data_IF_424403631982
#
_entry.id   IF_424403631982
#
_cell.length_a   1.000
_cell.length_b   1.000
_cell.length_c   1.000
_cell.angle_alpha   90.00
_cell.angle_beta   90.00
_cell.angle_gamma   90.00
#
_symmetry.space_group_name_H-M   'P 1'
#
loop_
_entity.id
_entity.type
_entity.pdbx_description
1 polymer ?
#
# COMPACT_ATOMS: atom_id res chain seq x y z
N UNK A 1 10.41 2.77 8.08
CA UNK A 1 8.80 2.58 7.71
C UNK A 1 8.76 3.98 6.83
N UNK A 2 8.22 4.37 6.19
CA UNK A 2 7.61 5.86 5.52
C UNK A 2 6.36 5.67 5.07
N UNK A 3 5.48 6.69 5.11
CA UNK A 3 4.14 6.74 4.56
C UNK A 3 4.09 7.54 3.42
N UNK A 4 3.17 7.44 2.37
CA UNK A 4 3.12 8.01 0.66
C UNK A 4 1.55 7.89 0.55
N UNK A 5 1.20 9.24 -0.44
CA UNK A 5 -0.24 9.32 -0.92
C UNK A 5 0.05 9.27 -2.47
N UNK A 6 -1.09 8.95 -3.01
CA UNK A 6 -1.27 9.30 -4.35
C UNK A 6 -3.02 9.88 -4.62
N UNK A 7 -3.09 10.58 -5.65
CA UNK A 7 -4.52 10.90 -5.91
C UNK A 7 -4.45 12.40 -5.65
N UNK A 8 -3.34 13.61 -5.50
CA UNK A 8 -3.59 14.88 -5.38
C UNK A 8 -4.13 15.59 -6.75
N UNK A 9 -4.38 16.93 -6.46
CA UNK A 9 -4.67 17.47 -7.81
C UNK A 9 -3.46 18.25 -8.47
N UNK A 10 -3.76 18.13 -9.71
CA UNK A 10 -2.51 18.42 -10.43
C UNK A 10 -1.30 17.49 -10.63
N UNK A 11 -1.77 16.10 -10.02
CA UNK A 11 -0.66 15.18 -9.95
C UNK A 11 -0.72 14.42 -11.43
N UNK A 12 0.85 14.31 -11.82
CA UNK A 12 1.07 13.91 -13.00
C UNK A 12 0.89 12.30 -13.20
N UNK A 13 0.59 11.35 -14.03
CA UNK A 13 1.15 10.19 -14.44
C UNK A 13 2.19 9.40 -14.21
N UNK A 14 2.16 8.09 -13.73
CA UNK A 14 3.19 7.63 -13.22
C UNK A 14 3.96 8.10 -12.03
N UNK A 15 3.28 8.76 -11.11
CA UNK A 15 3.61 9.10 -9.82
C UNK A 15 3.57 7.58 -8.59
N UNK A 16 2.85 6.95 -8.99
CA UNK A 16 2.91 5.63 -8.13
C UNK A 16 4.82 5.17 -8.57
N UNK A 17 5.08 5.00 -9.67
CA UNK A 17 6.22 3.98 -10.53
C UNK A 17 7.68 5.06 -9.54
N UNK A 18 7.04 6.48 -9.76
CA UNK A 18 8.24 6.92 -9.43
C UNK A 18 8.38 7.28 -7.32
N UNK A 19 7.58 7.34 -6.67
CA UNK A 19 7.43 6.42 -5.67
C UNK A 19 7.66 5.21 -5.34
N UNK A 20 7.85 4.22 -6.40
CA UNK A 20 8.12 2.93 -6.52
C UNK A 20 9.86 2.87 -6.11
N UNK A 21 10.38 3.46 -7.07
CA UNK A 21 11.52 3.62 -7.19
C UNK A 21 12.43 4.17 -6.24
N UNK A 22 11.68 5.63 -5.67
CA UNK A 22 12.21 5.63 -4.62
C UNK A 22 12.69 5.16 -3.39
N UNK A 23 11.28 4.38 -3.03
CA UNK A 23 10.83 3.03 -1.78
C UNK A 23 12.42 2.13 -1.72
N UNK A 24 12.30 2.11 -3.37
CA UNK A 24 13.91 1.09 -3.72
C UNK A 24 15.00 1.20 -3.26
N UNK A 25 15.43 2.96 -3.60
CA UNK A 25 16.61 3.60 -3.14
C UNK A 25 16.85 3.66 -2.00
N UNK A 26 15.86 4.17 -1.62
CA UNK A 26 16.28 4.45 -0.20
C UNK A 26 16.11 3.20 1.04
N UNK A 27 15.87 2.02 -0.11
CA UNK A 27 15.36 1.03 0.71
C UNK A 27 14.90 0.67 1.87
N UNK A 28 13.67 1.29 1.76
CA UNK A 28 12.40 1.55 2.82
C UNK A 28 11.86 0.35 2.94
N UNK A 29 12.03 -0.79 4.02
CA UNK A 29 10.93 -1.97 3.96
C UNK A 29 9.79 -1.71 4.05
N UNK A 30 9.40 -0.86 4.98
CA UNK A 30 7.86 -0.84 4.74
C UNK A 30 7.41 0.10 4.72
N UNK A 31 6.57 0.30 3.02
CA UNK A 31 6.02 1.35 2.81
C UNK A 31 4.52 1.61 2.92
N UNK A 32 4.30 2.73 3.88
CA UNK A 32 2.80 2.78 4.04
C UNK A 32 2.42 3.35 2.58
N UNK A 33 1.38 2.85 1.81
CA UNK A 33 1.03 3.56 0.66
C UNK A 33 -0.48 3.43 0.57
N UNK A 34 -1.18 4.58 0.46
CA UNK A 34 -2.71 4.99 0.11
C UNK A 34 -2.93 5.87 -0.86
N UNK A 35 -4.62 5.44 -1.30
CA UNK A 35 -5.04 6.96 -1.93
C UNK A 35 -5.37 7.79 -1.01
N UNK A 36 -5.05 9.33 -1.80
CA UNK A 36 -5.78 10.54 -1.02
C UNK A 36 -7.37 10.92 -0.70
N UNK A 37 -7.63 10.79 0.98
CA UNK A 37 -9.17 10.82 1.03
C UNK A 37 -9.12 12.01 1.85
N UNK A 38 -10.42 12.28 1.58
CA UNK A 38 -10.92 14.21 2.15
C UNK A 38 -11.75 13.68 3.25
N UNK A 39 -10.94 14.18 4.42
CA UNK A 39 -11.74 13.57 5.73
C UNK A 39 -12.79 15.13 5.82
N UNK A 40 -13.82 14.44 6.81
CA UNK A 40 -15.15 16.04 7.25
C UNK A 40 -14.23 16.79 8.18
N UNK A 41 -14.21 17.79 7.84
CA UNK A 41 -14.22 19.05 8.61
C UNK A 41 -12.75 19.69 8.24
N UNK A 42 -11.98 18.89 7.41
CA UNK A 42 -10.80 19.70 6.84
C UNK A 42 -10.97 20.51 5.57
N UNK A 43 -9.67 21.21 5.30
CA UNK A 43 -9.31 22.34 4.66
C UNK A 43 -9.61 21.38 2.98
N UNK A 44 -9.14 20.44 2.85
CA UNK A 44 -9.32 19.63 1.77
C UNK A 44 -11.07 19.70 1.54
N UNK A 45 -11.70 18.86 2.16
CA UNK A 45 -13.39 18.20 2.38
C UNK A 45 -13.79 19.58 1.91
N UNK A 46 -13.95 21.42 3.00
CA UNK A 46 -14.28 22.15 2.61
C UNK A 46 -14.39 23.17 1.00
N UNK A 47 -13.05 23.07 0.86
CA UNK A 47 -12.53 23.42 -0.93
C UNK A 47 -13.32 22.01 -1.66
N UNK A 48 -13.51 21.12 -1.60
CA UNK A 48 -14.35 19.80 -2.35
C UNK A 48 -15.57 19.99 -2.24
N UNK A 49 -16.22 20.61 -1.21
CA UNK A 49 -17.11 20.36 -1.23
C UNK A 49 -17.95 21.70 -1.87
N UNK A 50 -17.48 22.65 -1.83
CA UNK A 50 -17.64 24.15 -2.38
C UNK A 50 -17.27 23.40 -4.55
N UNK A 51 -16.50 23.24 -4.15
CA UNK A 51 -16.36 22.66 -5.60
C UNK A 51 -17.31 21.55 -6.46
N UNK A 52 -18.20 20.98 -5.61
CA UNK A 52 -19.07 19.77 -6.00
C UNK A 52 -18.28 18.51 -6.16
N UNK A 53 -17.13 18.40 -6.04
CA UNK A 53 -16.22 16.92 -6.62
C UNK A 53 -16.67 16.02 -5.00
N UNK A 54 -16.90 16.55 -4.18
CA UNK A 54 -16.86 15.34 -2.86
C UNK A 54 -18.10 13.96 -3.34
N UNK A 55 -18.04 12.87 -3.04
CA UNK A 55 -18.55 11.99 -2.95
C UNK A 55 -19.40 11.29 -2.16
N UNK A 56 -20.92 11.29 -1.41
CA UNK A 56 -21.50 11.35 -0.61
C UNK A 56 -21.43 9.71 0.12
N UNK A 57 -21.58 9.04 -1.20
CA UNK A 57 -21.86 7.24 -0.70
C UNK A 57 -20.54 6.91 -0.82
N UNK A 58 -19.53 7.08 -0.70
CA UNK A 58 -17.74 6.75 -0.24
C UNK A 58 -17.83 6.41 1.10
N UNK A 59 -17.08 5.45 1.71
CA UNK A 59 -16.26 5.22 2.58
C UNK A 59 -15.12 6.19 3.55
N UNK A 60 -15.44 7.12 4.50
CA UNK A 60 -15.01 7.95 4.90
C UNK A 60 -13.88 7.63 5.65
N UNK A 61 -13.24 6.61 5.22
CA UNK A 61 -11.95 5.97 6.10
C UNK A 61 -10.27 6.23 5.38
N UNK A 62 -9.39 6.43 6.32
CA UNK A 62 -7.80 5.91 5.57
C UNK A 62 -7.64 5.19 5.63
N UNK A 63 -8.35 3.68 4.90
CA UNK A 63 -7.88 2.58 4.67
C UNK A 63 -7.30 2.09 3.52
N UNK A 64 -6.07 1.58 3.13
CA UNK A 64 -5.14 1.22 2.47
C UNK A 64 -5.67 0.72 0.89
N UNK A 65 -7.44 0.02 1.49
CA UNK A 65 -7.94 -0.74 0.58
C UNK A 65 -9.05 0.17 -0.11
N UNK A 66 -9.08 1.30 -0.04
CA UNK A 66 -10.48 2.21 0.03
C UNK A 66 -9.91 3.50 -0.87
N UNK A 67 -11.10 3.20 -2.48
CA UNK A 67 -11.21 4.37 -3.38
C UNK A 67 -11.59 5.80 -3.23
N UNK A 68 -10.92 6.64 -3.53
CA UNK A 68 -10.96 7.86 -3.14
C UNK A 68 -12.31 8.14 -3.34
N UNK A 69 -12.47 9.26 -2.02
CA UNK A 69 -14.31 10.10 -1.71
C UNK A 69 -14.10 11.23 -2.62
N UNK A 70 -13.87 11.24 -3.25
CA UNK A 70 -13.62 12.43 -4.48
C UNK A 70 -13.29 12.61 -5.57
N UNK A 71 -13.64 13.46 -6.59
CA UNK A 71 -13.23 13.33 -7.83
C UNK A 71 -11.97 14.09 -8.44
N UNK A 72 -10.60 13.60 -8.89
CA UNK A 72 -9.80 14.12 -8.69
C UNK A 72 -9.68 14.55 -9.86
N UNK A 73 -8.43 15.33 -10.29
CA UNK A 73 -8.29 16.30 -11.47
C UNK A 73 -7.36 15.01 -12.90
N UNK A 74 -7.43 14.11 -12.22
CA UNK A 74 -7.00 12.93 -13.33
C UNK A 74 -8.32 11.77 -12.94
N UNK A 75 -8.13 11.25 -14.20
CA UNK A 75 -9.07 9.69 -14.53
C UNK A 75 -8.99 8.87 -12.87
N UNK A 76 -9.92 8.32 -12.32
CA UNK A 76 -9.67 7.09 -10.60
C UNK A 76 -9.30 6.28 -11.36
N UNK A 77 -9.84 5.72 -12.66
CA UNK A 77 -9.22 4.40 -13.11
C UNK A 77 -7.93 4.00 -12.97
N UNK A 78 -6.90 5.28 -13.91
CA UNK A 78 -5.51 5.72 -13.57
C UNK A 78 -5.42 5.54 -12.50
N UNK A 79 -5.61 5.98 -11.89
CA UNK A 79 -5.29 6.15 -9.58
C UNK A 79 -5.16 4.73 -9.26
N UNK A 80 -6.19 4.52 -9.64
CA UNK A 80 -6.10 3.08 -8.76
C UNK A 80 -5.54 2.08 -9.40
N UNK A 81 -5.62 2.26 -11.12
CA UNK A 81 -4.59 1.13 -11.77
C UNK A 81 -3.43 1.35 -10.99
N UNK A 82 -2.38 2.55 -11.18
CA UNK A 82 -1.03 2.85 -10.74
C UNK A 82 -1.15 2.28 -9.37
N UNK A 83 -1.54 2.49 -8.68
CA UNK A 83 -2.03 2.47 -7.10
C UNK A 83 -1.84 0.84 -7.07
N UNK A 84 -2.54 0.08 -7.72
CA UNK A 84 -2.78 -1.77 -7.38
C UNK A 84 -1.56 -1.85 -7.96
N UNK A 85 -0.87 -1.72 -8.98
CA UNK A 85 0.28 -1.85 -9.56
C UNK A 85 1.77 -1.80 -8.58
N UNK A 86 1.46 -0.58 -8.07
CA UNK A 86 3.05 0.16 -6.58
C UNK A 86 2.74 -0.94 -5.37
N UNK A 87 1.16 -1.46 -5.32
CA UNK A 87 1.16 -2.21 -3.84
C UNK A 87 1.64 -3.80 -4.72
N UNK A 88 1.55 -4.00 -5.46
CA UNK A 88 2.15 -5.43 -6.07
C UNK A 88 3.33 -5.75 -6.16
N UNK A 89 3.99 -4.34 -6.56
CA UNK A 89 5.33 -4.25 -7.00
C UNK A 89 6.29 -4.36 -5.43
N UNK A 90 5.99 -3.16 -4.75
CA UNK A 90 6.20 -3.18 -3.87
C UNK A 90 6.14 -4.23 -2.78
N UNK A 91 5.20 -4.95 -2.37
CA UNK A 91 5.09 -6.17 -1.41
C UNK A 91 5.25 -7.47 -2.49
N UNK A 92 5.54 -7.79 -3.34
CA UNK A 92 6.52 -8.40 -3.98
C UNK A 92 7.72 -9.61 -3.28
N UNK A 93 7.34 -10.59 -2.94
CA UNK A 93 8.28 -11.42 -2.12
C UNK A 93 9.98 -11.34 -2.09
N UNK A 94 10.23 -11.35 -3.39
CA UNK A 94 11.69 -11.14 -3.62
C UNK A 94 12.05 -9.44 -3.44
N UNK A 95 11.33 -8.33 -4.11
CA UNK A 95 11.33 -6.76 -3.97
C UNK A 95 11.78 -6.54 -2.54
N UNK A 96 10.66 -7.29 -1.50
CA UNK A 96 10.38 -6.93 -0.15
C UNK A 96 11.92 -7.51 0.88
N UNK A 97 11.87 -8.75 0.22
CA UNK A 97 13.47 -9.44 0.53
C UNK A 97 14.52 -8.47 0.46
N UNK A 98 14.65 -8.02 -0.59
CA UNK A 98 16.28 -7.51 -1.45
C UNK A 98 16.16 -6.53 -0.81
N UNK A 99 15.12 -5.77 -0.67
CA UNK A 99 15.17 -4.34 -0.36
C UNK A 99 15.05 -4.01 1.31
N UNK A 100 14.55 -4.98 1.75
CA UNK A 100 15.06 -5.73 3.54
C UNK A 100 16.27 -5.30 3.83
N UNK A 101 16.67 -6.45 2.97
CA UNK A 101 18.35 -6.99 3.16
C UNK A 101 19.07 -5.49 3.17
N UNK A 102 19.06 -4.69 1.99
CA UNK A 102 19.94 -3.08 1.65
C UNK A 102 19.29 -2.58 2.88
N UNK A 103 18.39 -2.35 3.66
CA UNK A 103 18.25 -2.06 4.72
C UNK A 103 18.85 -2.20 5.29
N UNK A 104 19.17 -3.40 6.07
CA UNK A 104 19.55 -4.20 7.44
C UNK A 104 21.19 -3.67 7.41
N UNK A 105 21.41 -4.06 5.61
CA UNK A 105 22.92 -3.45 5.85
C UNK A 105 23.36 -1.86 5.87
N UNK A 106 22.54 -1.06 5.97
CA UNK A 106 23.07 0.22 6.10
C UNK A 106 22.60 0.63 7.85
N UNK A 107 21.87 -0.17 8.28
CA UNK A 107 21.39 0.03 9.42
C UNK A 107 22.48 0.65 10.77
N UNK A 108 22.80 1.09 11.28
CA UNK A 108 23.74 1.21 12.39
C UNK A 108 23.70 -0.03 13.20
N UNK A 109 24.44 -0.32 14.24
CA UNK A 109 23.67 -1.15 15.74
C UNK A 109 23.09 -0.23 16.53
N UNK A 110 22.13 -0.93 16.79
CA UNK A 110 20.62 -0.26 18.12
C UNK A 110 21.54 0.35 18.83
N UNK A 111 21.00 1.76 19.42
CA UNK A 111 21.98 2.31 20.40
C UNK A 111 21.12 2.14 22.06
N UNK A 112 19.84 1.36 21.96
CA UNK A 112 18.82 0.99 22.88
C UNK A 112 19.73 -0.72 23.00
N UNK A 113 19.86 -0.95 24.11
CA UNK A 113 20.26 -2.21 24.85
C UNK A 113 19.33 -2.46 25.19
N UNK A 114 18.26 -3.07 25.71
CA UNK A 114 17.26 -3.80 26.24
C UNK A 114 17.50 -4.82 27.26
N UNK A 115 17.44 -4.58 28.57
CA UNK A 115 18.01 -6.48 29.09
C UNK A 115 17.68 -7.61 28.54
N UNK A 116 18.66 -8.32 28.36
CA UNK A 116 17.63 -9.93 27.74
C UNK A 116 16.72 -10.15 28.66
N UNK A 117 15.55 -11.12 26.89
CA UNK A 117 14.65 -11.67 28.20
C UNK A 117 14.65 -12.94 27.26
N UNK A 118 14.81 -13.98 27.89
CA UNK A 118 14.30 -15.36 27.18
C UNK A 118 13.07 -15.00 26.66
N UNK A 119 13.14 -15.81 25.16
CA UNK A 119 12.49 -15.65 23.93
C UNK A 119 11.06 -16.47 24.74
N UNK A 120 9.87 -16.06 24.76
CA UNK A 120 8.44 -16.77 25.16
C UNK A 120 8.08 -17.87 23.87
N UNK A 121 7.49 -18.86 24.77
CA UNK A 121 6.55 -19.70 23.38
C UNK A 121 5.82 -19.17 22.87
N UNK A 122 5.50 -18.20 22.16
CA UNK A 122 5.29 -17.62 21.49
C UNK A 122 5.87 -17.01 20.60
N UNK A 123 7.29 -16.29 20.48
CA UNK A 123 8.09 -16.00 20.07
C UNK A 123 9.04 -17.14 19.41
N UNK A 124 9.08 -17.98 19.85
CA UNK A 124 9.65 -19.07 19.51
C UNK A 124 8.80 -20.14 18.64
N UNK A 125 8.16 -19.99 18.79
CA UNK A 125 6.08 -19.97 17.63
C UNK A 125 6.38 -19.37 16.47
N UNK A 126 6.54 -18.11 16.78
CA UNK A 126 6.42 -16.84 15.66
C UNK A 126 7.79 -17.45 14.28
N UNK A 127 8.81 -17.20 15.16
CA UNK A 127 10.42 -17.69 14.65
C UNK A 127 10.43 -19.00 13.95
N UNK A 128 9.45 -19.94 14.45
CA UNK A 128 9.78 -21.17 13.80
C UNK A 128 8.58 -21.29 12.50
N UNK A 129 7.39 -20.34 12.78
CA UNK A 129 6.57 -20.22 11.41
C UNK A 129 7.72 -19.27 10.40
N UNK A 130 8.46 -18.37 10.56
CA UNK A 130 8.95 -17.77 9.78
C UNK A 130 9.94 -18.49 9.04
N UNK A 131 10.73 -19.41 9.92
CA UNK A 131 11.87 -20.48 9.23
C UNK A 131 10.92 -21.55 8.43
N UNK A 132 10.18 -21.89 8.74
CA UNK A 132 9.56 -22.89 7.74
C UNK A 132 8.83 -22.35 6.72
N UNK A 133 8.20 -20.54 6.07
CA UNK A 133 7.50 -20.33 5.48
C UNK A 133 8.59 -19.83 4.67
N UNK A 134 9.38 -18.77 4.96
CA UNK A 134 10.55 -18.04 4.21
C UNK A 134 11.61 -19.17 3.45
N UNK A 135 11.93 -19.83 4.99
CA UNK A 135 13.13 -20.86 4.53
C UNK A 135 12.69 -21.45 3.68
N UNK A 136 11.87 -22.33 4.08
CA UNK A 136 11.24 -24.09 2.87
C UNK A 136 9.88 -23.86 2.75
N UNK A 137 9.13 -23.48 2.83
CA UNK A 137 8.16 -23.45 1.91
C UNK A 137 7.69 -22.35 0.88
N UNK A 138 8.09 -21.02 0.79
CA UNK A 138 8.30 -20.26 -0.19
C UNK A 138 9.17 -20.39 -1.13
N UNK A 139 9.32 -20.04 -2.83
CA UNK A 139 10.18 -19.47 -3.82
C UNK A 139 11.15 -19.06 -3.77
N UNK A 140 11.24 -18.03 -2.47
CA UNK A 140 12.50 -17.09 -1.95
C UNK A 140 13.37 -17.58 -0.87
N UNK A 141 13.44 -18.80 -0.97
CA UNK A 141 13.85 -19.66 0.30
C UNK A 141 15.59 -19.40 0.33
N UNK A 142 16.05 -19.45 -0.88
CA UNK A 142 17.31 -19.35 -1.12
C UNK A 142 18.06 -18.05 -1.01
N UNK A 143 17.34 -16.63 -1.15
CA UNK A 143 17.37 -15.73 -1.15
C UNK A 143 17.33 -15.42 0.31
N UNK A 144 16.34 -15.77 0.86
CA UNK A 144 16.27 -15.44 2.28
C UNK A 144 17.40 -15.95 3.27
N UNK A 145 18.22 -17.62 2.85
CA UNK A 145 19.12 -18.08 4.18
C UNK A 145 20.02 -16.68 3.46
N UNK A 146 20.29 -16.69 2.26
CA UNK A 146 21.69 -15.75 2.01
C UNK A 146 21.37 -14.40 2.63
N UNK A 147 20.87 -14.08 2.83
CA UNK A 147 20.25 -12.15 3.18
C UNK A 147 20.71 -12.71 4.70
N UNK A 148 19.58 -13.54 5.92
CA UNK A 148 19.81 -14.10 7.07
C UNK A 148 21.43 -14.29 7.51
N UNK A 149 21.89 -15.12 6.78
CA UNK A 149 23.29 -15.29 7.04
C UNK A 149 24.22 -13.83 6.41
N UNK A 150 24.11 -13.28 5.68
CA UNK A 150 24.57 -12.31 5.06
C UNK A 150 24.39 -11.36 6.57
N UNK A 151 23.68 -11.10 7.00
CA UNK A 151 23.25 -9.89 8.62
C UNK A 151 23.93 -10.60 9.21
N UNK A 152 24.09 -11.93 9.67
CA UNK A 152 24.24 -12.47 11.06
C UNK A 152 25.67 -12.29 10.73
N UNK A 153 26.28 -12.05 9.71
CA UNK A 153 27.97 -12.15 9.52
C UNK A 153 28.25 -10.53 9.65
N UNK A 154 27.48 -9.73 8.57
CA UNK A 154 28.27 -8.80 8.28
C UNK A 154 27.28 -7.50 9.51
N UNK A 155 26.18 -7.69 10.10
CA UNK A 155 25.44 -7.01 11.31
C UNK A 155 24.53 -7.37 12.06
N UNK A 156 25.53 -8.42 12.69
CA UNK A 156 25.14 -9.48 13.99
C UNK A 156 24.18 -8.25 15.01
N UNK A 157 23.82 -7.22 15.43
CA UNK A 157 23.49 -6.75 16.17
C UNK A 157 21.59 -6.52 15.83
N UNK A 158 21.28 -6.05 14.62
CA UNK A 158 20.00 -6.19 13.83
C UNK A 158 19.49 -7.24 13.52
N UNK A 159 20.17 -8.71 13.69
CA UNK A 159 19.34 -10.18 13.17
C UNK A 159 17.77 -10.32 13.54
N UNK A 160 17.50 -9.92 14.95
CA UNK A 160 16.50 -9.48 15.68
C UNK A 160 15.59 -9.35 14.97
N UNK A 161 15.51 -8.03 14.48
CA UNK A 161 14.39 -6.95 14.02
C UNK A 161 14.44 -7.43 12.62
N UNK A 162 15.51 -7.82 11.84
CA UNK A 162 15.59 -8.05 10.65
C UNK A 162 14.29 -9.33 10.36
N UNK A 163 14.56 -10.33 11.16
CA UNK A 163 13.69 -11.47 10.69
C UNK A 163 12.32 -10.83 11.55
N UNK A 164 11.91 -10.35 12.57
CA UNK A 164 10.74 -9.90 12.50
C UNK A 164 10.52 -9.31 11.77
N UNK A 165 11.04 -8.18 10.52
CA UNK A 165 10.61 -7.55 9.30
C UNK A 165 10.13 -8.40 8.38
N UNK A 166 11.31 -9.53 7.93
CA UNK A 166 10.32 -10.70 7.08
C UNK A 166 9.54 -11.23 7.54
N UNK A 167 8.99 -11.06 8.95
CA UNK A 167 7.91 -12.05 9.37
C UNK A 167 6.53 -10.87 8.61
N UNK A 168 6.72 -10.13 8.94
CA UNK A 168 5.42 -9.01 8.77
C UNK A 168 4.98 -9.18 6.94
N UNK A 169 6.53 -9.61 6.02
CA UNK A 169 6.19 -9.84 4.83
C UNK A 169 5.01 -11.15 4.52
N UNK A 170 4.89 -12.04 5.55
CA UNK A 170 3.53 -12.72 5.29
C UNK A 170 2.63 -12.15 5.28
N UNK A 171 1.66 -11.17 6.09
CA UNK A 171 1.23 -10.33 6.38
C UNK A 171 0.55 -9.64 4.86
N UNK A 172 1.73 -9.08 4.73
CA UNK A 172 1.46 -8.51 2.93
C UNK A 172 1.60 -8.98 1.87
N UNK A 173 1.80 -10.23 1.65
CA UNK A 173 1.64 -11.05 -0.02
C UNK A 173 0.30 -11.23 0.48
N UNK A 174 -0.26 -11.59 1.61
CA UNK A 174 -1.98 -11.81 1.15
C UNK A 174 -2.43 -10.06 1.50
N UNK A 175 -2.35 -9.20 1.81
CA UNK A 175 -2.91 -8.45 1.67
C UNK A 175 -2.52 -7.19 0.63
N UNK A 176 -1.87 -7.65 -0.44
CA UNK A 176 -1.42 -7.25 -1.70
C UNK A 176 -2.69 -7.42 -2.54
N UNK A 177 -3.01 -8.41 -2.87
CA UNK A 177 -4.37 -9.06 -3.12
C UNK A 177 -5.21 -8.99 -2.40
N UNK A 178 -6.00 -8.72 -1.52
CA UNK A 178 -7.10 -8.25 -0.73
C UNK A 178 -7.01 -6.58 -1.07
N UNK A 179 -6.09 -5.65 -1.19
CA UNK A 179 -6.22 -4.98 -1.41
C UNK A 179 -6.54 -4.71 -3.47
N UNK A 180 -5.73 -5.71 -4.08
CA UNK A 180 -6.29 -5.19 -5.38
C UNK A 180 -7.74 -5.51 -5.60
N UNK A 181 -8.31 -6.60 -5.09
CA UNK A 181 -9.21 -6.99 -4.78
C UNK A 181 -10.62 -6.39 -4.60
N UNK A 182 -10.51 -5.67 -3.43
CA UNK A 182 -11.30 -4.37 -2.77
C UNK A 182 -11.19 -3.08 -3.75
N UNK A 183 -10.13 -2.83 -4.38
CA UNK A 183 -10.07 -1.82 -5.47
C UNK A 183 -10.69 -1.79 -6.25
N UNK A 184 -10.30 -2.84 -7.16
CA UNK A 184 -11.08 -3.13 -8.08
C UNK A 184 -12.43 -3.33 -8.07
N UNK A 185 -13.21 -3.93 -7.29
CA UNK A 185 -14.38 -4.06 -6.70
C UNK A 185 -14.98 -2.88 -6.40
N UNK A 186 -14.57 -1.82 -5.96
CA UNK A 186 -15.01 -0.17 -5.89
C UNK A 186 -15.01 0.21 -7.07
N UNK A 187 -13.65 0.46 -7.99
CA UNK A 187 -13.79 0.72 -9.04
C UNK A 187 -14.82 0.41 -9.95
N UNK A 188 -15.19 -0.88 -10.31
CA UNK A 188 -16.80 -1.53 -10.92
C UNK A 188 -17.54 -0.85 -10.52
N UNK A 189 -18.15 -0.85 -9.10
CA UNK A 189 -19.11 -0.29 -8.47
C UNK A 189 -19.02 1.49 -8.83
N UNK A 190 -17.82 2.29 -9.14
CA UNK A 190 -17.94 3.65 -9.24
C UNK A 190 -18.34 3.48 -10.98
N UNK A 191 -17.88 2.74 -11.68
CA UNK A 191 -18.30 3.02 -12.86
C UNK A 191 -19.52 2.63 -13.33
N UNK A 192 -20.27 1.61 -12.43
CA UNK A 192 -21.88 1.28 -12.89
C UNK A 192 -22.83 3.01 -11.81
N UNK A 193 -22.01 3.37 -10.96
CA UNK A 193 -22.59 5.01 -10.85
C UNK A 193 -22.78 5.97 -11.59
N UNK A 194 -21.47 6.37 -12.55
CA UNK A 194 -20.95 7.01 -13.49
C UNK A 194 -21.90 6.82 -14.70
N UNK A 195 -22.35 5.84 -15.36
CA UNK A 195 -23.24 5.05 -16.21
C UNK A 195 -24.73 5.64 -15.84
N UNK A 196 -24.84 5.41 -14.90
CA UNK A 196 -26.23 5.57 -14.22
C UNK A 196 -26.86 6.63 -14.29
N UNK A 197 -25.71 7.93 -13.71
CA UNK A 197 -26.00 9.26 -13.70
C UNK A 197 -25.92 10.07 -15.06
N UNK A 198 -24.85 9.15 -16.24
CA UNK A 198 -25.03 10.07 -17.38
C UNK A 198 -26.15 9.49 -18.40
N UNK A 199 -26.87 8.26 -17.83
CA UNK A 199 -27.96 8.06 -18.61
C UNK A 199 -29.25 8.76 -17.92
N UNK A 200 -29.31 9.41 -16.60
CA UNK A 200 -30.07 10.16 -15.70
C UNK A 200 -30.01 11.38 -16.66
N UNK A 201 -28.94 11.71 -16.58
CA UNK A 201 -28.72 13.00 -17.10
C UNK A 201 -28.93 13.42 -19.24
N UNK A 202 -28.85 12.21 -19.59
CA UNK A 202 -29.58 12.27 -21.02
C UNK A 202 -30.70 12.12 -21.06
N UNK A 203 -31.23 11.17 -20.43
CA UNK A 203 -32.59 10.85 -20.82
C UNK A 203 -33.65 12.57 -19.99
N UNK A 204 -33.20 13.08 -19.23
CA UNK A 204 -33.59 14.69 -18.67
C UNK A 204 -33.70 15.74 -19.46
N UNK A 205 -32.14 15.25 -20.27
CA UNK A 205 -32.42 16.23 -20.94
C UNK A 205 -32.76 15.82 -22.43
N UNK A 206 -33.40 14.82 -23.03
CA UNK A 206 -34.37 14.62 -24.12
C UNK A 206 -35.87 14.81 -23.74
N UNK A 207 -35.98 14.70 -22.35
CA UNK A 207 -37.34 14.70 -22.21
C UNK A 207 -37.76 17.01 -21.71
N UNK A 208 -36.25 17.47 -21.52
CA UNK A 208 -36.21 18.92 -21.79
C UNK A 208 -36.65 19.71 -23.09
N UNK A 209 -35.89 18.81 -24.04
CA UNK A 209 -36.06 19.06 -25.53
C UNK A 209 -37.40 18.46 -26.24
N UNK A 210 -38.45 17.88 -25.48
CA UNK A 210 -39.26 16.77 -26.13
C UNK A 210 -40.67 17.96 -25.38
N UNK A 211 -40.61 18.53 -24.40
CA UNK A 211 -41.65 19.45 -23.80
C UNK A 211 -40.95 21.16 -23.67
N UNK A 212 -41.51 21.73 -24.83
CA UNK A 212 -41.04 22.79 -24.58
C UNK A 212 -42.22 24.25 -24.15
#
# INVERSE_FOLDING_TARGET
MAGFIIGFDGEKTGAASRIIRFVEEAAIPTAMFGMLQALPHTALWHRLEKEGRLRVDTKQDINQSSLMNFIPTRPIEEIAEEYIEAFWTLYDAENFLDRTYRCFLKLGAPQCHPPFKLPSLVDLRALAIVVWRQGFKRKTRWKFWHHFFSIVKHNYPVWEHYLTVCAHNEHFLEYRAIVRDEIQQQLKEFQIQEAKQQLTESLSTELAIKNP
#
